data_IF_488166396474
#
_entry.id   IF_488166396474
#
_cell.length_a   1.000
_cell.length_b   1.000
_cell.length_c   1.000
_cell.angle_alpha   90.00
_cell.angle_beta   90.00
_cell.angle_gamma   90.00
#
_symmetry.space_group_name_H-M   'P 1'
#
loop_
_entity.id
_entity.type
_entity.pdbx_description
1 polymer ?
#
# COMPACT_ATOMS: atom_id res chain seq x y z
N UNK A 1 15.46 9.50 7.76
CA UNK A 1 15.09 9.73 8.72
C UNK A 1 13.68 8.67 8.48
N UNK A 2 12.81 9.61 7.66
CA UNK A 2 11.01 8.64 7.50
C UNK A 2 11.27 7.51 7.19
N UNK A 3 12.03 6.64 7.06
CA UNK A 3 12.07 4.99 6.84
C UNK A 3 12.84 4.69 7.56
N UNK A 4 13.38 5.41 8.76
CA UNK A 4 13.77 4.30 10.08
C UNK A 4 14.70 3.94 9.73
N UNK A 5 15.54 3.90 8.65
CA UNK A 5 16.97 3.36 8.47
C UNK A 5 18.12 4.07 8.47
N UNK A 6 19.01 3.56 9.31
CA UNK A 6 20.15 3.86 9.33
C UNK A 6 20.75 4.82 8.48
N UNK A 7 21.40 5.96 8.83
CA UNK A 7 22.41 6.61 7.71
C UNK A 7 23.33 7.45 8.43
N UNK A 8 24.23 7.27 7.19
CA UNK A 8 25.60 8.31 8.09
C UNK A 8 25.72 9.02 6.91
N UNK A 9 25.47 10.40 6.94
CA UNK A 9 25.95 11.48 5.95
C UNK A 9 27.24 12.27 6.21
N UNK A 10 27.65 12.83 4.98
CA UNK A 10 28.70 13.70 5.21
C UNK A 10 29.75 13.50 6.01
N UNK A 11 30.47 11.40 5.70
CA UNK A 11 31.32 11.01 5.66
C UNK A 11 32.79 11.60 4.86
N UNK A 12 33.66 12.52 5.43
CA UNK A 12 34.62 12.98 4.21
C UNK A 12 35.89 11.89 3.96
N UNK A 13 36.05 11.15 4.36
CA UNK A 13 36.72 10.13 4.62
C UNK A 13 36.87 8.61 3.50
N UNK A 14 34.65 8.81 2.93
CA UNK A 14 34.42 8.13 1.45
C UNK A 14 34.70 8.47 0.47
N UNK A 15 35.41 7.97 -0.04
CA UNK A 15 35.71 8.18 -2.00
C UNK A 15 35.29 7.01 -2.69
N UNK A 16 34.91 7.59 -3.80
CA UNK A 16 34.22 6.58 -4.76
C UNK A 16 35.35 5.90 -5.88
N UNK A 17 35.82 5.24 -5.87
CA UNK A 17 37.01 4.92 -6.80
C UNK A 17 36.54 4.24 -8.14
N UNK A 18 35.67 3.56 -8.30
CA UNK A 18 34.78 3.14 -9.39
C UNK A 18 33.35 2.81 -9.37
N UNK A 19 32.84 1.75 -10.32
CA UNK A 19 31.69 1.66 -10.26
C UNK A 19 30.94 1.33 -9.60
N UNK A 20 31.70 -0.12 -8.83
CA UNK A 20 31.49 -0.65 -7.66
C UNK A 20 32.48 -1.01 -6.73
N UNK A 21 33.03 0.02 -6.46
CA UNK A 21 34.47 0.08 -5.27
C UNK A 21 34.65 1.67 -4.74
N UNK A 22 34.61 1.70 -3.27
CA UNK A 22 34.65 2.80 -2.24
C UNK A 22 35.84 2.53 -1.66
N UNK A 23 36.53 3.21 -1.01
CA UNK A 23 37.96 3.92 -0.26
C UNK A 23 37.22 4.07 1.02
N UNK A 24 37.12 4.04 2.12
CA UNK A 24 36.60 4.38 3.15
C UNK A 24 37.60 4.32 4.66
N UNK A 25 38.19 5.66 4.72
CA UNK A 25 39.64 5.60 6.17
C UNK A 25 40.46 5.20 5.30
N UNK A 26 40.72 4.87 3.97
CA UNK A 26 41.95 4.02 3.34
C UNK A 26 41.69 2.83 3.27
N UNK A 27 40.75 2.16 4.00
CA UNK A 27 40.72 0.73 3.10
C UNK A 27 39.61 0.62 1.79
N UNK A 28 39.77 -0.36 1.05
CA UNK A 28 39.43 -0.69 -0.52
C UNK A 28 38.45 -1.64 -0.26
N UNK A 29 36.84 -1.52 -0.66
CA UNK A 29 35.70 -2.03 -0.52
C UNK A 29 34.88 -2.20 -1.91
N UNK A 30 34.62 -3.31 -2.17
CA UNK A 30 33.76 -3.63 -3.54
C UNK A 30 32.78 -4.31 -3.45
N UNK A 31 32.07 -4.11 -4.23
CA UNK A 31 30.49 -4.65 -4.34
C UNK A 31 30.50 -6.22 -3.78
N UNK A 32 29.74 -5.92 -2.63
CA UNK A 32 29.19 -7.40 -2.35
C UNK A 32 30.39 -7.74 -0.79
N UNK A 33 30.61 -6.84 -0.35
CA UNK A 33 32.10 -6.41 0.71
C UNK A 33 30.75 -5.84 2.03
N UNK A 34 30.93 -6.50 3.38
CA UNK A 34 29.92 -6.55 4.26
C UNK A 34 30.58 -5.51 5.02
N UNK A 35 30.09 -4.00 5.27
CA UNK A 35 30.31 -2.70 6.23
C UNK A 35 29.00 -3.07 7.54
N UNK A 36 28.96 -2.25 8.26
CA UNK A 36 28.38 -1.83 9.35
C UNK A 36 28.31 -0.57 9.56
N UNK A 37 26.97 0.31 9.81
CA UNK A 37 26.90 1.49 10.15
C UNK A 37 26.21 1.84 11.06
N UNK A 38 26.82 2.96 11.95
CA UNK A 38 25.80 3.45 13.42
C UNK A 38 25.35 4.50 13.20
N UNK A 39 23.98 4.66 12.83
CA UNK A 39 23.66 6.17 12.40
C UNK A 39 23.13 7.04 13.73
N UNK A 40 23.40 6.66 14.61
CA UNK A 40 23.51 7.12 16.11
C UNK A 40 24.92 7.97 16.02
N UNK A 41 26.27 7.22 16.14
CA UNK A 41 27.18 7.90 16.22
C UNK A 41 27.86 8.23 15.13
N UNK A 42 27.59 8.28 13.85
CA UNK A 42 28.22 8.35 12.90
C UNK A 42 29.33 7.64 12.06
N UNK A 43 29.13 6.14 13.29
CA UNK A 43 30.28 5.38 12.99
C UNK A 43 30.30 4.56 11.54
N UNK A 44 31.43 4.02 11.20
CA UNK A 44 31.48 3.09 9.72
C UNK A 44 32.41 1.92 10.16
N UNK A 45 32.03 0.56 10.15
CA UNK A 45 32.85 0.04 10.58
C UNK A 45 33.42 -1.04 9.36
N UNK A 46 34.66 -1.46 9.03
CA UNK A 46 34.36 -2.15 8.22
C UNK A 46 34.70 -3.55 8.14
N UNK A 47 33.69 -4.43 8.62
CA UNK A 47 33.40 -5.59 9.47
C UNK A 47 31.45 -5.85 9.60
N UNK A 48 31.28 -7.03 9.52
CA UNK A 48 30.07 -7.38 9.72
C UNK A 48 30.23 -7.22 11.20
N UNK A 49 29.32 -6.25 12.26
CA UNK A 49 28.94 -6.04 13.65
C UNK A 49 27.90 -6.76 13.94
N UNK A 50 27.71 -8.08 14.94
CA UNK A 50 26.35 -8.03 15.19
C UNK A 50 26.01 -7.71 15.55
N UNK A 51 24.35 -7.33 15.08
CA UNK A 51 23.23 -6.70 15.86
C UNK A 51 22.48 -7.51 16.27
N UNK A 52 21.78 -6.90 17.62
CA UNK A 52 21.01 -7.32 18.13
C UNK A 52 19.73 -6.74 17.65
N UNK A 53 18.25 -7.67 17.42
CA UNK A 53 16.59 -7.23 17.10
C UNK A 53 16.70 -6.17 18.59
N UNK A 54 15.87 -5.07 17.85
CA UNK A 54 15.62 -4.16 19.22
C UNK A 54 13.98 -5.19 19.94
N UNK A 55 14.66 -5.38 21.04
CA UNK A 55 13.34 -6.05 21.90
C UNK A 55 12.57 -4.58 22.79
N UNK A 56 11.14 -5.13 22.56
CA UNK A 56 10.33 -4.40 24.52
C UNK A 56 10.63 -4.93 24.98
N UNK A 57 11.27 -5.42 26.03
CA UNK A 57 11.59 -5.99 27.43
C UNK A 57 11.82 -4.61 28.58
N UNK A 58 11.52 -5.44 29.56
CA UNK A 58 11.88 -5.14 31.11
C UNK A 58 11.24 -3.69 31.75
N UNK A 59 11.99 -2.38 31.66
CA UNK A 59 11.36 -1.78 31.73
C UNK A 59 10.49 -0.31 30.64
N UNK A 60 10.44 -0.87 29.26
CA UNK A 60 10.13 -0.52 28.59
C UNK A 60 8.95 -0.79 28.49
N UNK A 61 8.70 -2.54 28.55
CA UNK A 61 7.66 -3.09 28.53
C UNK A 61 6.63 -2.89 29.59
N UNK A 62 7.26 -2.44 30.75
CA UNK A 62 6.61 -2.64 31.84
C UNK A 62 6.13 -0.71 31.64
N UNK A 63 6.37 0.40 31.55
CA UNK A 63 5.93 1.25 30.81
C UNK A 63 5.09 1.36 30.03
N UNK A 64 5.23 0.37 28.63
CA UNK A 64 4.25 0.80 27.37
C UNK A 64 2.77 -0.26 28.25
N UNK A 65 3.32 -1.27 29.25
CA UNK A 65 1.80 -1.67 29.65
C UNK A 65 1.09 -0.55 30.01
N UNK A 66 1.94 0.30 31.11
CA UNK A 66 1.29 1.00 31.79
C UNK A 66 0.34 2.07 30.80
N UNK A 67 0.87 2.74 30.03
CA UNK A 67 0.23 3.26 28.68
C UNK A 67 -1.16 2.86 28.33
N UNK A 68 -1.06 1.17 28.21
CA UNK A 68 -2.13 0.81 27.64
C UNK A 68 -3.09 0.57 28.50
N UNK A 69 -2.90 0.17 29.72
CA UNK A 69 -3.92 0.96 30.80
C UNK A 69 -4.21 2.02 30.34
N UNK A 70 -3.77 3.07 30.93
CA UNK A 70 -4.12 4.61 31.04
C UNK A 70 -5.09 4.99 29.59
N UNK A 71 -4.61 4.31 28.31
CA UNK A 71 -5.42 4.42 27.29
C UNK A 71 -6.40 3.68 27.10
N UNK A 72 -6.38 2.57 27.59
CA UNK A 72 -7.91 1.75 27.56
C UNK A 72 -9.01 2.45 28.68
N UNK A 73 -8.20 2.64 29.40
CA UNK A 73 -9.45 3.61 31.36
C UNK A 73 -9.51 4.66 30.18
N UNK A 74 -9.06 5.28 29.49
CA UNK A 74 -9.34 6.68 29.08
C UNK A 74 -10.46 7.01 28.68
N UNK A 75 -11.14 8.32 28.71
CA UNK A 75 -12.90 8.79 28.67
C UNK A 75 -13.05 9.92 28.08
N UNK A 76 -13.48 9.94 26.80
CA UNK A 76 -13.93 11.04 25.99
C UNK A 76 -15.45 11.20 25.88
N UNK A 77 -15.96 12.58 25.01
CA UNK A 77 -17.23 13.04 24.52
C UNK A 77 -16.77 13.29 23.20
N UNK A 78 -17.70 13.07 21.92
CA UNK A 78 -17.50 13.78 20.90
C UNK A 78 -17.96 14.87 20.82
N UNK A 79 -17.75 15.51 19.56
CA UNK A 79 -19.00 16.46 19.24
C UNK A 79 -20.13 16.46 18.92
N UNK A 80 -20.43 15.17 18.58
CA UNK A 80 -21.76 14.76 18.43
C UNK A 80 -22.36 14.44 19.75
N UNK A 81 -21.80 14.23 20.96
CA UNK A 81 -22.05 13.92 22.56
C UNK A 81 -21.63 12.87 22.92
N UNK A 82 -21.69 12.14 22.28
CA UNK A 82 -20.96 10.13 22.08
C UNK A 82 -20.17 9.91 23.35
N UNK A 83 -20.20 9.61 24.10
CA UNK A 83 -19.15 8.86 25.48
C UNK A 83 -18.25 7.51 24.86
N UNK A 84 -17.02 7.71 24.57
CA UNK A 84 -16.08 6.94 24.00
C UNK A 84 -15.29 6.30 25.54
N UNK A 85 -14.96 5.31 25.33
CA UNK A 85 -13.78 5.15 26.63
C UNK A 85 -13.01 3.99 25.63
N UNK A 86 -11.79 4.53 26.04
CA UNK A 86 -10.73 3.65 25.10
C UNK A 86 -10.22 4.33 23.99
N UNK A 87 -9.21 3.73 22.97
CA UNK A 87 -9.29 4.20 21.73
C UNK A 87 -8.02 2.84 21.18
N UNK A 88 -8.33 2.07 19.92
CA UNK A 88 -7.00 1.35 19.39
C UNK A 88 -6.19 1.81 19.31
N UNK A 89 -4.69 1.03 18.92
CA UNK A 89 -3.83 1.61 18.52
C UNK A 89 -3.26 0.98 17.38
N UNK A 90 -3.99 1.09 15.59
CA UNK A 90 -3.44 0.43 14.84
C UNK A 90 -1.92 0.89 14.10
N UNK A 91 -1.61 0.29 13.14
CA UNK A 91 -0.50 0.47 12.42
C UNK A 91 -0.82 1.06 10.75
N UNK A 92 -0.02 2.31 10.34
CA UNK A 92 0.04 2.05 8.55
C UNK A 92 1.15 0.95 8.22
N UNK A 93 0.78 0.09 7.66
CA UNK A 93 1.39 -0.76 7.36
C UNK A 93 1.06 -1.79 5.99
N UNK A 94 1.97 -2.66 5.38
CA UNK A 94 1.50 -3.17 4.49
C UNK A 94 1.92 -5.20 5.04
N UNK A 95 1.52 -5.72 4.15
CA UNK A 95 1.70 -7.38 4.11
C UNK A 95 3.10 -7.45 4.61
N UNK A 96 4.13 -7.26 4.59
CA UNK A 96 5.43 -7.95 5.25
C UNK A 96 6.04 -6.94 6.67
N UNK A 97 5.22 -5.73 7.08
CA UNK A 97 5.18 -4.90 7.79
C UNK A 97 4.85 -5.18 8.80
N UNK A 98 3.65 -5.86 8.98
CA UNK A 98 2.13 -5.93 9.51
C UNK A 98 2.67 -6.81 11.07
N UNK A 99 3.94 -8.43 11.22
CA UNK A 99 4.09 -8.83 11.75
C UNK A 99 4.55 -7.93 12.55
N UNK A 100 5.84 -6.87 12.25
CA UNK A 100 6.49 -6.09 13.23
C UNK A 100 5.78 -5.04 14.06
N UNK A 101 5.01 -4.81 13.52
CA UNK A 101 3.68 -4.24 13.82
C UNK A 101 2.89 -4.83 14.68
N UNK A 102 2.63 -5.58 14.58
CA UNK A 102 2.05 -6.70 16.22
C UNK A 102 2.97 -7.07 17.14
N UNK A 103 4.20 -6.66 16.83
CA UNK A 103 5.31 -7.15 17.58
C UNK A 103 5.32 -5.85 18.64
N UNK A 104 4.94 -5.40 18.34
CA UNK A 104 5.21 -3.65 18.96
C UNK A 104 3.65 -3.23 19.17
N UNK A 105 2.78 -4.05 19.52
CA UNK A 105 1.74 -3.89 20.39
C UNK A 105 0.52 -3.58 19.50
N UNK A 106 0.70 -3.39 18.32
CA UNK A 106 -0.35 -2.64 17.04
C UNK A 106 -1.71 -3.58 17.59
N UNK A 107 -2.88 -3.36 17.57
CA UNK A 107 -3.96 -4.09 17.87
C UNK A 107 -4.83 -4.63 16.43
N UNK A 108 -4.32 -3.79 15.21
CA UNK A 108 -4.57 -4.43 13.67
C UNK A 108 -3.84 -2.92 12.58
N UNK A 109 -4.31 -3.26 11.35
CA UNK A 109 -3.64 -2.23 10.57
C UNK A 109 -4.79 -1.13 10.02
N UNK A 110 -4.67 -0.20 10.03
CA UNK A 110 -5.89 0.97 10.27
C UNK A 110 -5.61 1.74 8.58
N UNK A 111 -4.02 1.40 8.03
CA UNK A 111 -4.07 1.75 6.68
C UNK A 111 -3.38 0.97 6.03
N UNK A 112 -3.49 0.07 5.01
CA UNK A 112 -2.83 -0.56 3.95
C UNK A 112 -3.08 -0.20 2.85
N UNK A 113 -1.97 0.37 2.13
CA UNK A 113 -1.98 0.50 0.93
C UNK A 113 -2.06 -0.38 -0.09
N UNK A 114 -2.71 0.08 -1.20
CA UNK A 114 -2.74 -0.97 -2.50
C UNK A 114 -2.27 -0.51 -3.61
N UNK A 115 -1.26 0.84 -4.00
CA UNK A 115 -1.00 1.42 -4.64
C UNK A 115 0.22 0.07 -5.13
N UNK A 116 1.64 0.22 -4.38
CA UNK A 116 2.27 -0.57 -4.31
C UNK A 116 2.25 -2.09 -5.01
N UNK A 117 0.91 -2.70 -4.97
CA UNK A 117 0.42 -3.84 -5.65
C UNK A 117 0.40 -3.76 -7.24
N UNK A 118 0.29 -2.62 -7.61
CA UNK A 118 0.37 -2.67 -9.02
C UNK A 118 1.27 -2.42 -9.89
N UNK A 119 2.75 -2.10 -8.19
CA UNK A 119 4.04 -1.56 -9.60
C UNK A 119 4.82 -3.13 -9.67
N UNK A 120 4.32 -4.66 -9.34
CA UNK A 120 4.66 -5.41 -10.02
C UNK A 120 4.49 -6.01 -11.20
N UNK A 121 5.39 -6.07 -12.10
CA UNK A 121 5.25 -6.42 -13.59
C UNK A 121 4.52 -6.67 -14.31
N UNK A 122 3.15 -8.05 -13.68
CA UNK A 122 2.88 -8.32 -14.33
C UNK A 122 1.17 -7.73 -14.21
N UNK A 123 0.98 -7.19 -13.14
CA UNK A 123 -0.21 -6.08 -12.76
C UNK A 123 0.18 -4.57 -13.27
N UNK A 124 1.58 -4.52 -13.40
CA UNK A 124 2.03 -3.03 -14.02
C UNK A 124 1.45 -2.68 -15.64
N UNK A 125 1.80 -4.00 -16.29
CA UNK A 125 1.83 -4.21 -17.35
C UNK A 125 0.23 -3.97 -18.23
N UNK A 126 -0.43 -4.82 -17.04
CA UNK A 126 -2.14 -5.11 -17.35
C UNK A 126 -2.38 -3.37 -17.11
N UNK A 127 -2.10 -3.15 -16.07
CA UNK A 127 -2.86 -1.82 -15.62
C UNK A 127 -2.60 -0.35 -16.59
N UNK A 128 -1.10 -0.64 -17.18
CA UNK A 128 -1.04 0.52 -18.25
C UNK A 128 -1.62 0.01 -19.61
N UNK A 129 -1.67 -1.20 -19.85
CA UNK A 129 -2.92 -1.41 -20.89
C UNK A 129 -4.42 -1.21 -20.58
N UNK A 130 -4.96 -0.93 -19.10
CA UNK A 130 -6.20 -0.47 -19.09
C UNK A 130 -5.82 1.06 -19.35
N UNK A 131 -5.17 1.74 -19.16
CA UNK A 131 -5.13 3.07 -19.07
C UNK A 131 -4.88 3.83 -19.91
N UNK A 132 -3.89 3.39 -21.20
CA UNK A 132 -3.84 3.32 -23.00
C UNK A 132 -5.58 2.80 -23.38
N UNK A 133 -6.51 2.30 -22.61
CA UNK A 133 -7.80 1.74 -23.31
C UNK A 133 -9.03 2.86 -23.80
N UNK A 134 -9.19 2.93 -25.00
CA UNK A 134 -10.53 4.05 -25.07
C UNK A 134 -12.27 3.75 -24.64
N UNK A 135 -12.22 1.82 -24.42
CA UNK A 135 -13.49 1.64 -24.69
C UNK A 135 -13.19 0.87 -23.00
N UNK A 136 -14.70 0.71 -21.93
CA UNK A 136 -14.80 0.57 -21.01
C UNK A 136 -14.87 -1.16 -21.17
N UNK A 137 -14.92 -1.74 -22.21
CA UNK A 137 -14.82 -3.14 -22.63
C UNK A 137 -13.43 -3.99 -22.37
N UNK A 138 -12.60 -2.61 -23.27
CA UNK A 138 -11.26 -3.03 -22.90
C UNK A 138 -10.51 -3.00 -21.63
N UNK A 139 -11.46 -1.78 -20.53
CA UNK A 139 -10.44 -1.72 -19.43
C UNK A 139 -10.81 -2.64 -19.02
N UNK A 140 -12.20 -3.60 -18.88
CA UNK A 140 -12.20 -4.45 -17.74
C UNK A 140 -11.69 -5.86 -18.28
N UNK A 141 -11.54 -6.04 -19.81
CA UNK A 141 -10.62 -6.89 -20.30
C UNK A 141 -8.92 -7.01 -19.56
N UNK A 142 -8.52 -5.41 -19.56
CA UNK A 142 -7.17 -6.01 -18.69
C UNK A 142 -7.79 -5.65 -17.25
N UNK A 143 -8.31 -5.32 -16.74
CA UNK A 143 -8.77 -5.29 -15.17
C UNK A 143 -8.66 -7.00 -14.95
N UNK A 144 -9.08 -7.77 -15.85
CA UNK A 144 -9.59 -9.06 -15.21
C UNK A 144 -8.26 -9.78 -15.14
N UNK A 145 -7.39 -9.33 -15.75
CA UNK A 145 -6.25 -10.28 -15.70
C UNK A 145 -5.27 -9.97 -14.29
N UNK A 146 -5.85 -8.47 -13.71
CA UNK A 146 -5.12 -8.40 -11.99
C UNK A 146 -5.77 -9.05 -11.06
N UNK A 147 -7.18 -9.21 -11.43
CA UNK A 147 -8.39 -9.72 -10.07
C UNK A 147 -7.40 -11.16 -9.53
N UNK A 148 -7.41 -11.86 -10.39
CA UNK A 148 -6.03 -13.00 -9.84
C UNK A 148 -4.76 -12.61 -9.18
N UNK A 149 -4.66 -11.58 -9.48
CA UNK A 149 -3.41 -11.39 -8.82
C UNK A 149 -3.16 -10.82 -7.75
N UNK A 150 -4.34 -9.57 -7.92
CA UNK A 150 -4.79 -9.43 -6.34
C UNK A 150 -6.00 -9.30 -5.02
N UNK A 151 -6.10 -10.90 -6.37
CA UNK A 151 -6.96 -11.64 -4.96
C UNK A 151 -5.71 -12.49 -4.15
N UNK A 152 -4.70 -12.91 -4.73
CA UNK A 152 -3.38 -13.57 -4.05
C UNK A 152 -2.81 -12.52 -2.98
N UNK A 153 -2.44 -11.70 -3.55
CA UNK A 153 -2.17 -10.75 -2.63
C UNK A 153 -2.98 -10.15 -1.08
N UNK A 154 -4.26 -10.01 -1.52
CA UNK A 154 -5.50 -10.04 -0.83
C UNK A 154 -5.26 -10.80 0.45
N UNK A 155 -5.68 -11.95 0.25
CA UNK A 155 -5.31 -13.37 0.50
C UNK A 155 -4.07 -13.65 1.28
N UNK A 156 -3.05 -12.97 1.18
CA UNK A 156 -1.72 -13.07 2.02
C UNK A 156 -1.96 -12.11 2.86
N UNK A 157 -2.28 -10.53 2.42
CA UNK A 157 -2.88 -9.83 3.85
C UNK A 157 -3.53 -10.25 4.88
N UNK A 158 -4.99 -11.10 4.67
CA UNK A 158 -5.72 -11.36 5.11
C UNK A 158 -4.85 -11.96 6.30
N UNK A 159 -4.60 -13.13 5.60
CA UNK A 159 -3.76 -14.51 6.27
C UNK A 159 -2.59 -14.07 7.50
N UNK A 160 -1.48 -12.58 6.90
CA UNK A 160 -0.75 -12.47 7.91
C UNK A 160 -1.43 -11.55 9.08
N UNK A 161 -2.54 -11.33 9.12
CA UNK A 161 -3.33 -10.48 10.18
C UNK A 161 -3.41 -11.19 11.48
N UNK A 162 -3.76 -12.57 11.22
CA UNK A 162 -3.92 -13.73 12.04
C UNK A 162 -5.02 -13.45 12.58
N UNK A 163 -6.13 -12.82 12.10
CA UNK A 163 -7.75 -12.29 12.38
C UNK A 163 -7.40 -11.00 13.32
N UNK A 164 -6.76 -9.77 13.17
CA UNK A 164 -6.61 -8.53 12.90
C UNK A 164 -7.27 -8.09 12.21
N UNK A 165 -7.79 -6.78 12.57
CA UNK A 165 -8.14 -5.79 11.53
C UNK A 165 -7.35 -5.76 10.94
N UNK A 166 -7.55 -5.42 9.56
CA UNK A 166 -7.15 -4.62 7.94
C UNK A 166 -8.03 -3.69 8.05
N UNK A 167 -7.79 -2.64 7.54
CA UNK A 167 -8.36 -1.58 6.70
C UNK A 167 -7.23 -1.05 5.40
N UNK A 168 -8.06 -1.66 4.30
CA UNK A 168 -7.52 -1.99 3.38
C UNK A 168 -7.90 -0.20 2.11
N UNK A 169 -7.11 0.35 2.14
CA UNK A 169 -7.46 1.31 1.29
C UNK A 169 -7.62 1.45 -0.39
N UNK A 170 -8.44 1.74 -0.99
CA UNK A 170 -8.39 1.55 -2.16
C UNK A 170 -7.84 2.73 -3.08
N UNK A 171 -7.32 2.21 -4.26
CA UNK A 171 -6.73 2.66 -5.45
C UNK A 171 -6.80 4.45 -5.03
N UNK A 172 -5.68 5.03 -4.62
CA UNK A 172 -5.34 6.54 -4.55
C UNK A 172 -5.06 7.53 -5.93
N UNK A 173 -3.66 7.02 -5.82
CA UNK A 173 -2.83 7.98 -6.78
C UNK A 173 -3.20 8.24 -8.07
N UNK A 174 -2.97 9.33 -8.75
CA UNK A 174 -3.53 9.44 -10.42
C UNK A 174 -2.70 8.63 -11.17
N UNK A 175 -3.67 8.36 -12.68
CA UNK A 175 -3.34 7.22 -13.78
C UNK A 175 -1.72 7.96 -14.14
N UNK A 176 -1.25 9.26 -13.92
CA UNK A 176 -0.06 9.28 -14.52
C UNK A 176 1.29 8.72 -13.80
N UNK A 177 1.01 8.49 -12.74
CA UNK A 177 2.15 7.75 -12.12
C UNK A 177 2.49 6.82 -12.53
N UNK A 178 1.51 5.90 -13.29
CA UNK A 178 1.47 4.64 -13.69
C UNK A 178 2.47 4.46 -15.11
N UNK A 179 1.94 5.82 -15.86
CA UNK A 179 2.60 5.96 -17.71
C UNK A 179 4.20 6.68 -17.31
N UNK A 180 5.11 5.74 -16.98
CA UNK A 180 6.70 6.16 -17.38
C UNK A 180 6.61 6.51 -18.50
N UNK A 181 7.07 7.96 -19.21
CA UNK A 181 6.50 8.56 -20.47
C UNK A 181 7.13 9.79 -20.71
N UNK A 182 8.07 10.18 -19.48
CA UNK A 182 8.62 11.50 -19.94
C UNK A 182 9.54 12.02 -20.64
N UNK A 183 9.77 11.19 -21.26
CA UNK A 183 11.26 10.90 -22.43
C UNK A 183 10.70 10.48 -23.40
N UNK A 184 11.00 10.77 -24.67
CA UNK A 184 11.20 10.03 -25.89
C UNK A 184 11.43 8.45 -25.76
N UNK A 185 12.73 8.06 -25.25
CA UNK A 185 13.19 6.81 -24.97
C UNK A 185 12.42 6.17 -23.97
N UNK A 186 11.49 6.83 -22.72
CA UNK A 186 10.92 5.70 -22.22
C UNK A 186 9.78 5.80 -22.92
N UNK A 187 8.38 6.75 -23.74
CA UNK A 187 7.54 6.18 -24.43
C UNK A 187 8.27 5.36 -24.96
N UNK A 188 8.73 5.11 -26.08
CA UNK A 188 9.45 3.97 -27.00
C UNK A 188 9.76 3.03 -26.25
N UNK A 189 9.98 2.41 -25.05
CA UNK A 189 10.35 1.58 -24.53
C UNK A 189 9.35 1.09 -23.92
N UNK A 190 7.87 2.05 -23.23
CA UNK A 190 6.39 1.72 -22.66
C UNK A 190 6.13 1.24 -24.24
N UNK A 191 5.91 2.07 -25.04
CA UNK A 191 5.11 1.70 -26.23
C UNK A 191 5.63 0.28 -26.87
N UNK A 192 6.95 -0.21 -26.81
CA UNK A 192 7.47 -1.39 -27.22
C UNK A 192 7.03 -2.54 -26.36
N UNK A 193 6.99 -2.46 -24.51
CA UNK A 193 6.10 -3.24 -23.57
C UNK A 193 4.63 -3.72 -24.35
N UNK A 194 4.45 -2.46 -24.67
CA UNK A 194 2.84 -2.85 -24.42
C UNK A 194 2.22 -3.06 -25.60
N UNK A 195 3.57 -3.39 -26.42
CA UNK A 195 2.77 -3.57 -27.99
C UNK A 195 1.62 -2.87 -28.87
N UNK A 196 2.31 -1.50 -28.79
CA UNK A 196 1.64 -0.17 -29.60
C UNK A 196 2.17 0.67 -29.89
N UNK A 197 1.46 1.77 -30.33
CA UNK A 197 2.30 2.76 -31.54
C UNK A 197 2.62 3.62 -30.30
N UNK A 198 4.02 4.64 -30.25
CA UNK A 198 4.54 5.31 -29.57
C UNK A 198 3.43 6.43 -29.73
N UNK A 199 2.87 7.23 -30.49
CA UNK A 199 2.00 7.94 -31.02
C UNK A 199 0.49 7.62 -29.05
N UNK A 200 0.50 6.46 -29.32
CA UNK A 200 -0.57 6.34 -28.37
C UNK A 200 -0.85 6.48 -26.84
N UNK A 201 1.23 5.96 -26.75
CA UNK A 201 1.66 6.54 -25.53
C UNK A 201 1.92 7.92 -25.27
N UNK A 202 2.44 8.75 -25.95
CA UNK A 202 2.71 10.10 -26.12
C UNK A 202 1.14 10.63 -25.53
N UNK A 203 0.24 10.33 -26.78
CA UNK A 203 -0.81 11.21 -25.95
C UNK A 203 -1.60 11.00 -25.26
N UNK A 204 -1.84 9.67 -24.52
CA UNK A 204 -2.32 9.35 -23.48
C UNK A 204 -1.37 9.98 -21.96
N UNK A 205 -0.09 10.13 -22.47
CA UNK A 205 0.36 10.92 -21.26
C UNK A 205 0.31 12.33 -21.30
N UNK A 206 -0.05 12.71 -22.13
CA UNK A 206 -0.34 14.52 -22.37
C UNK A 206 -1.59 14.33 -21.79
N UNK A 207 -2.95 13.62 -22.16
CA UNK A 207 -4.01 14.03 -21.63
C UNK A 207 -3.83 13.67 -20.09
N UNK A 208 -3.16 12.83 -19.64
CA UNK A 208 -2.93 12.72 -17.60
C UNK A 208 -1.90 13.44 -17.30
N UNK A 209 -1.35 14.91 -17.71
CA UNK A 209 -0.75 15.46 -17.40
C UNK A 209 -1.27 17.14 -16.63
N UNK A 210 -0.52 16.81 -14.92
CA UNK A 210 -1.89 17.64 -14.66
C UNK A 210 -1.04 18.79 -14.10
N UNK A 211 -1.24 19.87 -13.88
CA UNK A 211 -0.89 20.85 -13.33
C UNK A 211 -0.17 20.45 -11.61
N UNK A 212 -1.26 20.16 -10.69
CA UNK A 212 -0.71 19.85 -9.56
C UNK A 212 -1.74 18.32 -9.43
N UNK A 213 -1.18 17.32 -9.42
CA UNK A 213 -1.38 15.51 -9.13
C UNK A 213 -1.71 15.42 -7.78
N UNK A 214 -1.65 16.80 -6.39
CA UNK A 214 -2.06 16.00 -5.52
C UNK A 214 -3.48 16.49 -5.61
N UNK A 215 -3.81 17.25 -6.06
CA UNK A 215 -5.42 18.01 -6.00
C UNK A 215 -6.19 17.53 -6.99
N UNK A 216 -5.71 16.85 -8.15
CA UNK A 216 -6.05 16.32 -9.70
C UNK A 216 -7.11 15.14 -9.60
N UNK A 217 -7.21 14.14 -10.63
CA UNK A 217 -7.94 13.17 -11.00
C UNK A 217 -7.28 11.84 -10.13
N UNK A 218 -7.86 12.05 -8.86
CA UNK A 218 -7.68 10.68 -8.44
C UNK A 218 -8.36 10.15 -6.81
N UNK A 219 -7.97 9.06 -6.38
CA UNK A 219 -8.62 8.58 -5.31
C UNK A 219 -10.10 8.19 -5.67
N UNK A 220 -11.14 8.57 -5.16
CA UNK A 220 -13.05 8.83 -5.24
C UNK A 220 -12.98 9.25 -6.77
N UNK A 221 -12.84 9.99 -7.04
CA UNK A 221 -13.01 11.09 -8.11
C UNK A 221 -12.55 10.08 -9.62
N UNK A 222 -11.11 9.38 -9.20
CA UNK A 222 -10.69 8.06 -10.30
C UNK A 222 -12.18 6.88 -10.42
N UNK A 223 -12.58 6.21 -9.11
CA UNK A 223 -13.64 5.65 -9.63
C UNK A 223 -14.51 5.93 -9.86
N UNK A 224 -15.37 7.29 -10.16
CA UNK A 224 -16.66 8.07 -10.41
C UNK A 224 -16.25 7.78 -12.13
N UNK A 225 -15.28 7.92 -12.18
CA UNK A 225 -15.13 8.25 -13.95
C UNK A 225 -14.88 6.87 -14.50
N UNK A 226 -14.10 6.21 -13.61
CA UNK A 226 -13.33 4.85 -14.29
C UNK A 226 -14.16 3.31 -13.14
N UNK A 227 -15.39 3.37 -12.85
CA UNK A 227 -15.81 2.17 -11.55
C UNK A 227 -15.38 0.99 -11.70
N UNK A 228 -15.13 0.39 -13.02
CA UNK A 228 -14.64 -0.69 -13.03
C UNK A 228 -13.07 -1.11 -12.05
N UNK A 229 -12.60 0.04 -11.98
CA UNK A 229 -11.13 0.06 -10.99
C UNK A 229 -11.49 -0.72 -9.43
N UNK A 230 -12.71 0.20 -8.96
CA UNK A 230 -12.62 0.09 -7.50
C UNK A 230 -13.83 -1.16 -7.24
N UNK A 231 -14.77 -1.42 -8.58
CA UNK A 231 -15.38 -3.05 -8.78
C UNK A 231 -14.49 -4.32 -8.64
N UNK A 232 -12.90 -4.33 -9.66
CA UNK A 232 -12.20 -5.21 -9.68
C UNK A 232 -11.44 -5.21 -8.39
N UNK A 233 -11.37 -3.48 -7.87
CA UNK A 233 -10.15 -4.31 -5.83
C UNK A 233 -11.01 -4.61 -5.24
N UNK A 234 -12.33 -4.20 -5.42
CA UNK A 234 -13.39 -4.95 -3.83
C UNK A 234 -13.82 -5.97 -4.42
N UNK A 235 -14.13 -6.62 -5.86
CA UNK A 235 -13.97 -8.17 -6.45
C UNK A 235 -12.70 -9.12 -5.63
N UNK A 236 -11.57 -8.72 -6.13
CA UNK A 236 -10.37 -9.46 -5.66
C UNK A 236 -10.64 -9.14 -3.70
N UNK A 237 -10.75 -8.38 -2.87
CA UNK A 237 -10.79 -8.31 -1.39
C UNK A 237 -12.10 -9.57 -1.42
N UNK A 238 -13.15 -8.80 -2.21
CA UNK A 238 -14.28 -10.16 -1.06
C UNK A 238 -13.73 -11.62 -1.67
N UNK A 239 -13.07 -11.98 -2.94
CA UNK A 239 -12.79 -13.38 -3.37
C UNK A 239 -11.86 -13.42 -2.26
N UNK A 240 -10.78 -12.85 -2.02
CA UNK A 240 -9.64 -13.46 -0.86
C UNK A 240 -10.11 -13.31 0.40
N UNK A 241 -11.50 -13.14 0.63
CA UNK A 241 -11.87 -13.09 1.86
C UNK A 241 -12.75 -14.21 2.01
N UNK A 242 -13.61 -14.12 1.27
CA UNK A 242 -14.14 -15.53 0.94
C UNK A 242 -13.54 -16.87 0.86
N UNK A 243 -12.38 -16.80 0.37
CA UNK A 243 -11.52 -18.18 0.43
C UNK A 243 -10.64 -18.23 1.76
N UNK A 244 -9.90 -17.14 2.32
CA UNK A 244 -10.23 -17.10 3.73
C UNK A 244 -10.95 -17.65 4.74
N UNK A 245 -12.27 -17.54 4.54
CA UNK A 245 -13.43 -18.41 5.36
C UNK A 245 -13.80 -19.44 5.20
N UNK A 246 -13.68 -19.90 3.80
CA UNK A 246 -13.63 -21.30 3.75
C UNK A 246 -12.36 -21.92 3.79
N UNK A 247 -11.13 -21.92 4.25
CA UNK A 247 -9.99 -22.04 5.00
C UNK A 247 -9.96 -21.75 6.58
N UNK A 248 -11.10 -21.42 7.12
CA UNK A 248 -11.14 -21.19 8.22
C UNK A 248 -10.35 -20.11 8.73
N UNK A 249 -10.08 -19.49 8.21
CA UNK A 249 -8.84 -18.34 8.45
C UNK A 249 -9.71 -17.15 9.30
N UNK A 250 -9.41 -16.87 10.49
CA UNK A 250 -10.28 -15.48 10.97
C UNK A 250 -9.76 -14.14 10.46
N UNK A 251 -10.38 -13.21 10.09
CA UNK A 251 -10.36 -12.17 8.97
C UNK A 251 -11.39 -11.11 9.95
N UNK A 252 -10.64 -9.54 9.99
CA UNK A 252 -11.96 -8.29 10.33
C UNK A 252 -11.13 -7.64 9.26
N UNK A 253 -11.82 -7.78 8.23
CA UNK A 253 -11.15 -6.74 6.60
C UNK A 253 -12.38 -5.14 6.14
N UNK A 254 -11.64 -4.48 6.41
CA UNK A 254 -12.24 -3.31 6.25
C UNK A 254 -12.13 -2.38 4.98
N UNK A 255 -12.91 -1.54 4.34
CA UNK A 255 -12.49 -0.89 2.75
C UNK A 255 -12.78 0.48 2.96
N UNK A 256 -11.81 1.01 2.73
CA UNK A 256 -11.59 2.50 2.62
C UNK A 256 -11.25 3.43 1.13
N UNK A 257 -12.26 4.03 1.28
CA UNK A 257 -12.47 5.23 0.13
C UNK A 257 -11.62 6.39 0.43
N UNK A 258 -10.44 6.40 -0.36
CA UNK A 258 -9.73 7.60 -0.28
C UNK A 258 -10.35 9.05 -1.24
N UNK A 259 -10.17 10.13 -0.69
CA UNK A 259 -10.35 11.77 -1.21
C UNK A 259 -12.07 12.18 -1.15
N UNK A 260 -12.57 11.21 -0.23
CA UNK A 260 -14.09 11.53 -0.52
C UNK A 260 -13.75 13.22 -0.33
N UNK A 261 -14.95 14.26 -0.34
CA UNK A 261 -14.75 15.86 -0.02
C UNK A 261 -16.81 15.92 0.00
N UNK A 262 -17.59 14.75 -0.73
CA UNK A 262 -18.68 15.02 -0.15
C UNK A 262 -19.81 13.43 -0.35
N UNK A 263 -20.96 13.61 0.93
CA UNK A 263 -21.62 12.70 1.21
C UNK A 263 -21.98 11.83 -0.32
N UNK A 264 -22.04 12.50 -1.00
CA UNK A 264 -22.59 11.45 -2.77
C UNK A 264 -21.49 10.76 -3.15
N UNK A 265 -20.37 11.18 -3.28
CA UNK A 265 -19.11 10.49 -3.68
C UNK A 265 -19.33 8.86 -2.72
N UNK A 266 -19.19 9.34 -1.75
CA UNK A 266 -19.03 8.02 -0.47
C UNK A 266 -20.11 7.04 -1.30
N UNK A 267 -21.63 7.75 -1.41
CA UNK A 267 -22.88 7.09 -1.44
C UNK A 267 -22.90 6.29 -2.48
N UNK A 268 -22.25 6.70 -3.99
CA UNK A 268 -22.43 6.14 -5.27
C UNK A 268 -21.25 5.20 -4.91
N UNK A 269 -20.27 4.96 -4.80
CA UNK A 269 -18.91 4.09 -4.62
C UNK A 269 -19.18 2.93 -3.53
N UNK A 270 -20.08 3.78 -2.34
CA UNK A 270 -20.37 2.13 -1.55
C UNK A 270 -21.47 1.23 -2.19
N UNK A 271 -22.71 1.80 -2.79
CA UNK A 271 -23.33 1.02 -3.33
C UNK A 271 -23.12 0.16 -4.53
N UNK A 272 -21.92 0.70 -5.34
CA UNK A 272 -21.19 -0.01 -6.58
C UNK A 272 -20.11 -1.33 -5.67
N UNK A 273 -19.31 -0.94 -4.22
CA UNK A 273 -19.04 -2.16 -3.73
C UNK A 273 -19.54 -2.74 -2.91
N UNK A 274 -21.09 -2.70 -2.73
CA UNK A 274 -22.09 -3.22 -2.23
C UNK A 274 -22.65 -4.59 -2.85
N UNK A 275 -22.96 -4.05 -4.34
CA UNK A 275 -22.93 -4.55 -5.14
C UNK A 275 -22.28 -5.69 -5.86
N UNK A 276 -21.03 -5.22 -5.62
CA UNK A 276 -19.84 -6.35 -6.01
C UNK A 276 -19.72 -7.44 -4.80
N UNK A 277 -19.89 -7.04 -3.76
CA UNK A 277 -19.91 -7.94 -2.69
C UNK A 277 -21.28 -8.89 -2.71
N UNK A 278 -22.11 -8.60 -3.28
CA UNK A 278 -23.02 -9.10 -3.29
C UNK A 278 -22.98 -10.38 -4.23
N UNK A 279 -22.70 -9.83 -5.25
CA UNK A 279 -22.09 -10.89 -6.71
C UNK A 279 -21.22 -11.84 -5.73
N UNK A 280 -20.33 -11.12 -5.54
CA UNK A 280 -19.22 -12.57 -5.05
C UNK A 280 -19.72 -13.49 -3.51
N UNK A 281 -21.12 -12.76 -2.93
CA UNK A 281 -21.22 -13.64 -1.90
C UNK A 281 -21.91 -14.72 -2.54
N UNK A 282 -22.82 -14.31 -3.28
CA UNK A 282 -23.80 -15.24 -4.66
C UNK A 282 -22.93 -16.47 -4.85
N UNK A 283 -22.25 -16.04 -5.73
CA UNK A 283 -21.08 -17.10 -6.30
C UNK A 283 -20.24 -18.16 -5.74
N UNK A 284 -20.10 -17.25 -4.24
CA UNK A 284 -18.89 -18.49 -3.67
C UNK A 284 -19.88 -18.76 -2.44
N UNK A 285 -21.12 -18.78 -1.96
CA UNK A 285 -22.04 -18.87 -1.13
C UNK A 285 -21.70 -18.16 0.15
N UNK A 286 -21.51 -17.30 0.12
CA UNK A 286 -20.59 -16.92 1.75
C UNK A 286 -21.46 -15.43 2.10
N UNK A 287 -21.51 -14.88 3.18
CA UNK A 287 -22.12 -14.04 3.87
C UNK A 287 -21.49 -12.76 4.16
N UNK A 288 -20.62 -12.37 3.45
CA UNK A 288 -19.33 -11.53 3.95
C UNK A 288 -20.19 -10.11 3.67
N UNK A 289 -19.48 -9.07 5.01
CA UNK A 289 -20.18 -7.86 5.20
C UNK A 289 -18.31 -7.46 5.76
N UNK A 290 -18.21 -6.10 5.10
CA UNK A 290 -17.42 -5.23 5.55
C UNK A 290 -17.36 -4.01 5.64
N UNK A 291 -17.07 -3.40 6.95
CA UNK A 291 -17.02 -1.87 7.04
C UNK A 291 -16.86 -1.36 5.72
N UNK A 292 -17.29 -0.74 5.51
CA UNK A 292 -16.61 0.65 4.15
C UNK A 292 -16.96 1.79 4.53
N UNK A 293 -15.76 2.48 4.55
CA UNK A 293 -16.17 3.65 5.28
C UNK A 293 -14.77 4.60 4.11
N UNK A 294 -14.61 5.95 4.72
CA UNK A 294 -13.45 7.21 3.91
C UNK A 294 -12.72 7.50 5.08
N UNK A 295 -11.70 8.11 4.13
CA UNK A 295 -10.86 8.74 4.46
C UNK A 295 -11.25 10.25 4.59
N UNK A 296 -11.08 11.00 5.82
CA UNK A 296 -11.32 12.54 5.89
C UNK A 296 -9.77 12.95 6.37
#
# INVERSE_FOLDING_TARGET
RGMGTPCVCGCAAVVFTGKDEVTIGGKKFVKGDVISIDGSTGRVYGEEIPVTPASVSGDLETFLGWADEVRAASKRVTASGKKVTGFEVLANAEQNEAPQAFRFGAAGIGLCRTEHMFFDEPKLTSFQKMIISDSTEERKKNLDKILPLQQKDFFGIIKTMEGRAVTIRLLDPPLNEFIQAKTDAEAQSLAKKLDVDVAVIKAKFADLDEHNPMLGHRGCRLAITYPEIYEMQVEAIALATAEAEKKGIKHDVRIMIPNVTTVNELKQIREQAEAVIAKVNKEKGTKLKFQIGSMI
#
